data_IF_300114562112
#
_entry.id   IF_300114562112
#
_cell.length_a   1.000
_cell.length_b   1.000
_cell.length_c   1.000
_cell.angle_alpha   90.00
_cell.angle_beta   90.00
_cell.angle_gamma   90.00
#
_symmetry.space_group_name_H-M   'P 1'
#
loop_
_entity.id
_entity.type
_entity.pdbx_description
1 polymer ?
#
# COMPACT_ATOMS: atom_id res chain seq x y z
N UNK A 1 70.85 -80.81 -15.52
CA UNK A 1 72.25 -79.71 -14.90
C UNK A 1 71.43 -78.98 -15.42
N UNK A 2 71.58 -77.34 -14.38
CA UNK A 2 71.37 -76.34 -14.19
C UNK A 2 71.83 -75.35 -15.51
N UNK A 3 70.86 -74.72 -15.69
CA UNK A 3 71.24 -73.01 -15.85
C UNK A 3 69.78 -72.34 -16.01
N UNK A 4 69.25 -71.72 -14.56
CA UNK A 4 68.54 -70.40 -14.45
C UNK A 4 68.81 -69.42 -15.38
N UNK A 5 68.24 -68.40 -16.10
CA UNK A 5 68.82 -67.11 -16.62
C UNK A 5 67.43 -66.67 -16.16
N UNK A 6 67.24 -65.68 -15.60
CA UNK A 6 66.09 -65.05 -14.70
C UNK A 6 66.30 -63.86 -16.01
N UNK A 7 64.65 -62.89 -16.18
CA UNK A 7 64.96 -62.19 -17.20
C UNK A 7 63.60 -61.19 -16.70
N UNK A 8 63.89 -60.19 -15.58
CA UNK A 8 62.57 -59.43 -15.24
C UNK A 8 61.86 -59.01 -16.13
N UNK A 9 60.57 -59.31 -16.06
CA UNK A 9 59.20 -58.28 -16.74
C UNK A 9 58.50 -57.60 -15.60
N UNK A 10 59.09 -56.46 -16.03
CA UNK A 10 58.22 -55.48 -15.00
C UNK A 10 56.85 -55.09 -15.00
N UNK A 11 55.70 -55.80 -14.61
CA UNK A 11 54.08 -55.79 -14.52
C UNK A 11 53.72 -54.38 -13.95
N UNK A 12 54.57 -53.24 -15.06
CA UNK A 12 53.27 -52.25 -14.81
C UNK A 12 51.90 -52.15 -14.77
N UNK A 13 51.61 -52.01 -13.19
CA UNK A 13 50.55 -51.96 -12.56
C UNK A 13 49.70 -50.72 -13.04
N UNK A 14 49.11 -50.54 -14.31
CA UNK A 14 48.16 -50.01 -14.40
C UNK A 14 47.12 -49.51 -13.76
N UNK A 15 47.43 -48.83 -12.54
CA UNK A 15 46.38 -48.13 -11.39
C UNK A 15 45.41 -47.49 -12.00
N UNK A 16 44.33 -47.45 -12.56
CA UNK A 16 43.22 -46.99 -13.23
C UNK A 16 42.75 -46.03 -11.98
N UNK A 17 43.11 -44.92 -11.19
CA UNK A 17 42.44 -44.17 -10.29
C UNK A 17 41.11 -44.10 -10.58
N UNK A 18 40.07 -44.75 -10.74
CA UNK A 18 38.72 -44.48 -10.53
C UNK A 18 38.88 -43.48 -8.96
N UNK A 19 38.83 -42.02 -9.96
CA UNK A 19 38.23 -41.08 -9.14
C UNK A 19 36.54 -41.75 -8.75
N UNK A 20 36.27 -42.09 -7.47
CA UNK A 20 35.32 -42.05 -6.81
C UNK A 20 34.83 -40.17 -6.63
N UNK A 21 34.12 -39.99 -7.59
CA UNK A 21 33.38 -38.66 -7.51
C UNK A 21 32.26 -39.54 -6.28
N UNK A 22 32.51 -39.17 -5.19
CA UNK A 22 31.43 -39.64 -4.05
C UNK A 22 31.20 -38.00 -4.19
N UNK A 23 30.07 -38.04 -5.24
CA UNK A 23 28.67 -37.22 -5.17
C UNK A 23 27.45 -37.38 -4.01
N UNK A 24 28.50 -36.77 -3.04
CA UNK A 24 27.64 -36.12 -1.94
C UNK A 24 27.30 -34.87 -2.14
N UNK A 25 26.31 -34.72 -3.35
CA UNK A 25 24.96 -34.32 -3.87
C UNK A 25 24.56 -33.95 -1.90
N UNK A 26 24.90 -33.14 -1.07
CA UNK A 26 24.71 -32.10 0.25
C UNK A 26 23.82 -31.36 -1.07
N UNK A 27 22.35 -31.41 -0.55
CA UNK A 27 21.25 -30.70 -0.89
C UNK A 27 21.09 -29.52 -0.22
N UNK A 28 21.80 -28.53 -0.60
CA UNK A 28 21.97 -27.75 0.81
C UNK A 28 20.63 -26.99 0.71
N UNK A 29 19.60 -27.47 1.31
CA UNK A 29 18.18 -26.44 1.90
C UNK A 29 18.97 -25.33 2.38
N UNK A 30 18.43 -24.45 1.42
CA UNK A 30 18.88 -22.82 1.63
C UNK A 30 17.40 -22.65 2.79
N UNK A 31 17.82 -22.37 3.67
CA UNK A 31 16.81 -21.56 5.00
C UNK A 31 16.88 -20.17 4.37
N UNK A 32 15.37 -19.91 4.02
CA UNK A 32 15.45 -18.23 3.31
C UNK A 32 14.96 -17.66 4.80
N UNK A 33 16.07 -15.69 4.63
CA UNK A 33 16.21 -15.09 5.83
C UNK A 33 15.72 -13.77 4.82
N UNK A 34 14.84 -12.84 5.40
CA UNK A 34 14.74 -11.72 5.03
C UNK A 34 14.77 -10.70 5.45
N UNK A 35 15.53 -10.65 6.53
CA UNK A 35 16.22 -9.62 7.63
C UNK A 35 15.00 -8.96 8.03
N UNK A 36 15.31 -7.40 7.77
CA UNK A 36 14.41 -6.10 8.43
C UNK A 36 14.05 -5.38 7.61
N UNK A 37 12.95 -4.61 7.92
CA UNK A 37 12.61 -3.36 7.27
C UNK A 37 12.84 -2.36 8.02
N UNK A 38 13.09 -1.00 7.97
CA UNK A 38 13.38 -0.18 8.46
C UNK A 38 12.68 1.18 7.51
N UNK A 39 12.24 2.57 8.52
CA UNK A 39 11.30 3.06 7.56
C UNK A 39 9.78 3.75 8.27
N UNK A 40 9.36 4.23 7.67
CA UNK A 40 7.65 4.69 8.30
C UNK A 40 7.46 5.03 9.28
N UNK A 41 5.84 4.82 10.11
CA UNK A 41 4.90 4.63 9.24
C UNK A 41 4.97 5.51 8.26
N UNK A 42 4.05 5.40 6.95
CA UNK A 42 3.87 6.37 6.10
C UNK A 42 1.70 6.79 6.38
N UNK A 43 1.80 7.99 6.21
CA UNK A 43 0.66 8.34 6.43
C UNK A 43 0.11 9.29 5.20
N UNK A 44 -0.75 8.84 4.27
CA UNK A 44 -1.36 9.53 3.30
C UNK A 44 -2.29 10.28 3.46
N UNK A 45 -2.78 10.91 2.14
CA UNK A 45 -4.52 11.28 1.83
C UNK A 45 -4.56 10.96 0.47
N UNK A 46 -5.92 9.69 0.74
CA UNK A 46 -6.62 9.63 -0.73
C UNK A 46 -7.21 10.74 -1.11
N UNK A 47 -6.44 11.34 -2.01
CA UNK A 47 -7.12 12.60 -2.74
C UNK A 47 -6.97 12.52 -4.31
N UNK A 48 -6.41 11.64 -4.61
CA UNK A 48 -6.30 11.58 -6.77
C UNK A 48 -5.20 11.98 -6.88
N UNK A 49 -4.01 12.80 -6.68
CA UNK A 49 -2.86 12.84 -6.27
C UNK A 49 -1.76 11.64 -6.16
N UNK A 50 -0.66 11.16 -7.05
CA UNK A 50 0.17 10.29 -6.57
C UNK A 50 1.20 10.08 -5.07
N UNK A 51 0.66 9.28 -4.72
CA UNK A 51 1.19 8.63 -2.84
C UNK A 51 1.92 7.80 -2.84
N UNK A 52 3.67 7.92 -3.21
CA UNK A 52 4.57 6.89 -3.10
C UNK A 52 5.55 6.98 -1.68
N UNK A 53 5.74 5.49 -1.33
CA UNK A 53 6.49 5.39 -0.12
C UNK A 53 8.01 5.95 -0.39
N UNK A 54 8.82 6.29 0.28
CA UNK A 54 10.30 6.50 0.09
C UNK A 54 11.28 6.66 1.39
N UNK A 55 12.41 5.99 1.24
CA UNK A 55 13.62 5.84 1.82
C UNK A 55 13.12 4.69 2.74
N UNK A 56 12.76 4.01 2.54
CA UNK A 56 12.98 2.16 3.33
C UNK A 56 14.22 1.95 2.99
N UNK A 57 14.42 0.97 3.98
CA UNK A 57 15.96 0.49 4.25
C UNK A 57 15.56 -0.95 4.76
N UNK A 58 16.40 -1.98 3.94
CA UNK A 58 16.37 -3.28 4.31
C UNK A 58 18.15 -3.52 5.02
N UNK A 59 18.00 -3.85 6.30
CA UNK A 59 18.62 -4.57 6.97
C UNK A 59 18.96 -5.75 7.13
N UNK A 60 20.24 -6.64 8.00
CA UNK A 60 20.18 -7.78 8.52
C UNK A 60 20.57 -9.33 7.54
N UNK A 61 20.73 -10.21 8.00
CA UNK A 61 20.71 -11.05 6.50
C UNK A 61 20.00 -11.59 5.85
N UNK A 62 19.92 -11.64 4.67
CA UNK A 62 19.26 -11.74 3.49
C UNK A 62 19.90 -13.18 3.05
N UNK A 63 19.09 -13.96 3.02
CA UNK A 63 19.14 -15.67 2.24
C UNK A 63 18.23 -15.92 1.64
N UNK A 64 18.35 -17.00 0.18
CA UNK A 64 17.33 -16.94 0.08
C UNK A 64 17.44 -16.68 -2.03
N UNK A 65 17.10 -17.70 -2.90
CA UNK A 65 16.85 -17.97 -4.11
C UNK A 65 16.38 -16.44 -4.99
N UNK A 66 15.36 -16.36 -4.25
CA UNK A 66 13.93 -15.53 -4.66
C UNK A 66 13.75 -14.38 -4.04
N UNK A 67 13.46 -13.06 -4.70
CA UNK A 67 12.94 -12.03 -3.71
C UNK A 67 11.66 -11.36 -4.06
N UNK A 68 11.17 -10.75 -2.94
CA UNK A 68 10.04 -9.77 -3.60
C UNK A 68 9.60 -8.77 -2.42
N UNK A 69 9.07 -7.56 -2.57
CA UNK A 69 8.24 -6.92 -1.85
C UNK A 69 6.78 -7.30 -1.41
N UNK A 70 6.36 -7.58 -0.71
CA UNK A 70 4.72 -8.04 -0.82
C UNK A 70 4.10 -6.63 0.07
N UNK A 71 2.92 -6.25 -0.83
CA UNK A 71 2.22 -5.68 -0.09
C UNK A 71 0.53 -5.76 -0.13
N UNK A 72 0.26 -6.10 1.20
CA UNK A 72 -1.23 -6.35 2.01
C UNK A 72 -2.23 -5.14 2.35
N UNK A 73 -3.66 -5.80 2.62
CA UNK A 73 -4.48 -4.87 3.07
C UNK A 73 -3.81 -5.30 4.49
N UNK A 74 -4.77 -4.77 5.91
CA UNK A 74 -4.93 -4.95 7.04
C UNK A 74 -5.05 -6.26 7.36
N UNK A 75 -5.88 -6.83 6.60
CA UNK A 75 -6.28 -8.49 6.84
C UNK A 75 -5.33 -9.46 6.28
N UNK A 76 -3.94 -9.22 5.30
CA UNK A 76 -2.87 -9.73 4.70
C UNK A 76 -3.38 -9.95 3.31
N UNK A 77 -4.13 -9.43 2.94
CA UNK A 77 -4.45 -10.05 1.59
C UNK A 77 -3.54 -9.71 0.33
N UNK A 78 -2.95 -9.91 -0.19
CA UNK A 78 -1.78 -9.71 -1.37
C UNK A 78 -2.17 -8.62 -1.96
N UNK A 79 -1.91 -7.37 -2.16
CA UNK A 79 -2.06 -6.14 -3.11
C UNK A 79 -1.32 -6.33 -4.47
N UNK A 80 0.18 -6.40 -4.16
CA UNK A 80 0.46 -5.98 -4.92
C UNK A 80 1.95 -6.89 -4.60
N UNK A 81 2.80 -7.18 -5.32
CA UNK A 81 4.15 -7.71 -5.53
C UNK A 81 5.46 -6.78 -6.59
N UNK A 82 5.93 -5.74 -5.63
CA UNK A 82 6.94 -5.24 -6.14
C UNK A 82 8.19 -5.57 -6.33
N UNK A 83 8.93 -6.33 -7.61
CA UNK A 83 9.93 -7.09 -7.60
C UNK A 83 11.01 -6.30 -6.89
N UNK A 84 11.26 -5.41 -6.89
CA UNK A 84 12.29 -4.12 -6.52
C UNK A 84 12.49 -2.98 -5.31
N UNK A 85 12.93 -1.95 -5.41
CA UNK A 85 12.98 -1.30 -4.33
C UNK A 85 12.18 -0.03 -4.90
N UNK A 86 12.41 -0.35 -6.25
CA UNK A 86 12.35 1.10 -6.90
C UNK A 86 11.00 0.89 -7.72
N UNK A 87 10.68 -0.57 -7.64
CA UNK A 87 9.24 -0.57 -7.66
C UNK A 87 8.37 -0.32 -6.80
N UNK A 88 8.54 -0.55 -5.66
CA UNK A 88 8.11 -0.24 -4.28
C UNK A 88 8.04 1.41 -4.30
N UNK A 89 8.64 1.75 -4.35
CA UNK A 89 8.60 3.22 -4.41
C UNK A 89 7.96 3.94 -5.19
N UNK A 90 7.76 3.29 -6.38
CA UNK A 90 6.98 3.70 -7.52
C UNK A 90 5.39 3.46 -7.39
N UNK A 91 5.21 2.43 -6.57
CA UNK A 91 3.88 2.48 -6.48
C UNK A 91 2.86 3.43 -5.63
N UNK A 92 1.74 3.27 -6.29
CA UNK A 92 0.84 4.72 -5.74
C UNK A 92 -0.15 4.04 -4.84
N UNK A 93 -0.03 4.67 -3.70
CA UNK A 93 -0.98 4.05 -2.53
C UNK A 93 -2.65 4.84 -2.87
N UNK A 94 -2.68 6.05 -3.33
CA UNK A 94 -3.86 6.09 -3.60
C UNK A 94 -4.81 5.68 -4.30
N UNK A 95 -4.15 4.45 -5.47
CA UNK A 95 -5.08 3.57 -5.94
C UNK A 95 -5.73 2.50 -5.16
N UNK A 96 -5.48 2.62 -4.08
CA UNK A 96 -5.92 1.77 -3.40
C UNK A 96 -7.33 1.81 -2.24
N UNK A 97 -7.40 3.00 -2.52
CA UNK A 97 -8.67 3.59 -1.44
C UNK A 97 -8.28 4.12 -0.18
N UNK A 98 -8.99 4.47 0.92
CA UNK A 98 -8.72 4.54 2.26
C UNK A 98 -8.31 3.19 2.68
N UNK A 99 -8.13 3.12 3.95
CA UNK A 99 -7.28 1.81 5.03
C UNK A 99 -6.04 2.12 5.12
N UNK A 100 -5.60 0.66 5.47
CA UNK A 100 -4.44 0.59 6.03
C UNK A 100 -3.67 -1.01 4.91
N UNK A 101 -2.12 -0.47 4.91
CA UNK A 101 -1.50 -1.25 3.77
C UNK A 101 -0.37 -1.90 4.62
N UNK A 102 0.40 -2.83 4.96
CA UNK A 102 1.51 -3.34 5.39
C UNK A 102 2.50 -3.69 4.13
N UNK A 103 3.52 -3.45 4.41
CA UNK A 103 4.98 -3.28 3.16
C UNK A 103 5.25 -4.43 3.87
N UNK A 104 6.32 -5.79 3.06
CA UNK A 104 6.72 -7.09 3.90
C UNK A 104 7.66 -6.62 2.88
N UNK A 105 8.70 -7.32 3.19
CA UNK A 105 10.02 -7.86 2.40
C UNK A 105 10.03 -9.21 2.14
N UNK A 106 9.84 -10.31 1.41
CA UNK A 106 10.27 -11.60 1.64
C UNK A 106 11.46 -12.63 0.47
N UNK A 107 11.65 -13.59 1.26
CA UNK A 107 13.16 -14.18 0.56
C UNK A 107 12.33 -15.74 0.71
N UNK A 108 12.81 -16.50 -0.79
CA UNK A 108 12.22 -18.02 -0.54
C UNK A 108 12.61 -18.51 -1.60
N UNK A 109 12.33 -19.85 -1.58
CA UNK A 109 12.81 -21.07 -2.77
C UNK A 109 11.83 -21.34 -3.94
N UNK A 110 12.05 -22.06 -4.95
CA UNK A 110 11.37 -22.74 -5.86
C UNK A 110 10.38 -23.46 -5.19
N UNK A 111 9.33 -23.75 -5.75
CA UNK A 111 8.11 -24.28 -5.11
C UNK A 111 7.34 -23.51 -4.06
N UNK A 112 7.57 -22.42 -3.49
CA UNK A 112 6.66 -21.51 -2.64
C UNK A 112 5.09 -21.60 -3.73
N UNK A 113 4.37 -21.57 -2.83
CA UNK A 113 2.60 -21.38 -3.18
C UNK A 113 1.98 -19.85 -2.59
N UNK A 114 0.54 -20.04 -3.24
CA UNK A 114 0.04 -18.61 -2.33
C UNK A 114 1.07 -17.01 -2.75
N UNK A 115 1.63 -17.08 -3.21
CA UNK A 115 2.17 -15.51 -3.21
C UNK A 115 1.57 -15.25 -4.99
N UNK A 116 0.33 -14.44 -4.59
CA UNK A 116 -0.08 -13.93 -5.70
C UNK A 116 -1.26 -12.89 -5.13
N UNK A 117 -1.17 -11.87 -6.12
CA UNK A 117 -2.48 -10.69 -5.69
C UNK A 117 -4.04 -11.07 -5.55
N UNK A 118 -4.49 -10.98 -4.33
CA UNK A 118 -5.84 -11.95 -4.21
C UNK A 118 -5.67 -12.93 -3.19
N UNK A 119 -4.35 -13.62 -2.80
CA UNK A 119 -3.91 -14.45 -2.26
C UNK A 119 -4.06 -14.11 -0.98
N UNK A 120 -3.66 -14.82 0.21
CA UNK A 120 -3.51 -14.62 1.85
C UNK A 120 -1.78 -14.40 2.32
N UNK A 121 -1.10 -13.98 2.22
CA UNK A 121 0.17 -13.75 2.95
C UNK A 121 0.01 -14.65 4.13
N UNK A 122 -0.81 -15.40 4.90
CA UNK A 122 -0.66 -15.94 5.99
C UNK A 122 -0.93 -17.56 5.08
N UNK A 123 -1.68 -17.54 3.97
CA UNK A 123 -1.42 -18.81 3.60
C UNK A 123 -0.32 -19.68 2.46
N UNK A 124 0.30 -18.98 2.66
CA UNK A 124 1.78 -19.32 2.15
C UNK A 124 1.91 -20.32 2.47
N UNK A 125 2.61 -21.71 1.23
CA UNK A 125 3.28 -22.12 1.97
C UNK A 125 4.73 -22.83 0.86
N UNK A 126 5.27 -23.46 1.10
CA UNK A 126 6.84 -23.52 1.24
C UNK A 126 7.89 -22.98 2.08
N UNK A 127 8.86 -23.17 0.98
CA UNK A 127 10.36 -22.50 2.33
C UNK A 127 10.79 -21.14 2.14
N UNK A 128 9.76 -20.44 3.08
CA UNK A 128 10.44 -18.70 2.91
C UNK A 128 10.48 -18.29 4.44
N UNK A 129 10.91 -16.62 4.45
CA UNK A 129 11.05 -16.24 5.26
C UNK A 129 10.34 -14.75 4.79
N UNK A 130 9.40 -14.18 5.73
CA UNK A 130 8.84 -12.97 5.65
C UNK A 130 9.29 -11.59 6.79
N UNK A 131 9.76 -10.67 6.68
CA UNK A 131 10.01 -9.32 7.47
C UNK A 131 9.01 -8.94 8.03
N UNK A 132 9.35 -8.28 9.20
CA UNK A 132 8.65 -7.07 9.62
C UNK A 132 7.90 -6.37 9.04
N UNK A 133 6.87 -5.63 9.16
CA UNK A 133 5.67 -4.86 7.88
C UNK A 133 6.45 -3.37 8.55
N UNK A 134 6.21 -2.87 7.50
CA UNK A 134 6.07 -0.85 7.71
C UNK A 134 4.46 -0.81 7.16
N UNK A 135 4.17 0.09 8.34
CA UNK A 135 2.70 0.43 7.79
C UNK A 135 2.63 1.44 7.20
N UNK A 136 1.35 2.05 6.12
CA UNK A 136 1.16 2.42 5.62
C UNK A 136 -0.56 2.50 5.98
N UNK A 137 -0.73 4.07 6.27
CA UNK A 137 -2.14 4.62 6.39
C UNK A 137 -2.46 5.61 5.58
N UNK A 138 -3.73 5.28 5.08
CA UNK A 138 -4.22 5.86 3.85
C UNK A 138 -5.74 6.56 4.23
N UNK A 139 -5.71 7.77 4.61
CA UNK A 139 -6.27 8.88 5.09
C UNK A 139 -7.53 8.91 4.13
N UNK A 140 -9.20 8.65 4.29
CA UNK A 140 -10.27 9.42 3.76
C UNK A 140 -9.97 10.68 3.53
N UNK A 141 -10.70 11.88 2.53
CA UNK A 141 -10.71 13.34 2.35
C UNK A 141 -11.31 13.46 3.72
N UNK A 142 -11.21 14.47 4.51
CA UNK A 142 -12.39 15.48 5.45
C UNK A 142 -12.76 16.28 5.34
N UNK A 143 -14.00 16.77 5.15
CA UNK A 143 -14.54 17.72 4.45
C UNK A 143 -14.81 18.81 6.16
N UNK A 144 -13.92 18.34 7.21
CA UNK A 144 -13.93 19.04 8.62
C UNK A 144 -15.86 19.01 8.74
N UNK A 145 -16.16 19.95 9.99
CA UNK A 145 -17.46 19.90 10.51
C UNK A 145 -17.97 21.42 10.99
N UNK A 146 -19.00 21.43 10.23
CA UNK A 146 -20.20 22.54 9.84
C UNK A 146 -20.98 22.69 11.38
N UNK A 147 -20.75 23.94 12.32
CA UNK A 147 -22.15 23.85 13.07
C UNK A 147 -22.58 25.30 12.84
N UNK A 148 -24.22 25.48 13.19
CA UNK A 148 -24.70 26.59 12.84
C UNK A 148 -26.29 25.73 12.50
N UNK A 149 -27.18 27.00 12.61
CA UNK A 149 -28.79 26.32 11.98
C UNK A 149 -29.54 25.43 12.99
N UNK A 150 -30.39 24.77 12.90
CA UNK A 150 -31.58 25.25 11.50
C UNK A 150 -31.97 26.32 11.54
N UNK A 151 -31.97 26.90 10.39
CA UNK A 151 -32.47 28.12 9.92
C UNK A 151 -33.63 28.05 9.12
N UNK A 152 -34.58 28.97 9.63
CA UNK A 152 -36.36 28.85 9.10
C UNK A 152 -36.73 30.29 8.38
N UNK A 153 -37.19 30.07 7.64
CA UNK A 153 -37.50 31.35 6.84
C UNK A 153 -38.73 31.44 6.10
N UNK A 154 -39.83 32.40 5.97
CA UNK A 154 -40.78 32.34 5.30
C UNK A 154 -40.76 32.85 3.74
N UNK A 155 -41.17 31.40 2.64
CA UNK A 155 -40.99 32.59 0.88
C UNK A 155 -41.54 33.18 0.76
N UNK A 156 -41.32 34.92 0.70
CA UNK A 156 -42.25 35.74 0.35
C UNK A 156 -41.92 36.50 -0.37
N UNK A 157 -40.46 36.38 -1.09
CA UNK A 157 -40.03 37.39 -2.16
C UNK A 157 -38.95 38.02 -1.61
N UNK A 158 -38.80 38.27 -0.34
CA UNK A 158 -37.71 39.09 0.21
C UNK A 158 -36.58 38.13 0.70
N UNK A 159 -35.23 38.80 0.66
CA UNK A 159 -34.04 38.01 0.60
C UNK A 159 -33.83 37.48 2.34
N UNK A 160 -33.66 36.22 2.07
CA UNK A 160 -33.41 35.33 2.81
C UNK A 160 -32.15 35.03 3.09
N UNK A 161 -30.81 35.13 3.74
CA UNK A 161 -29.88 34.61 4.19
C UNK A 161 -29.11 33.99 5.27
N UNK A 162 -28.33 33.38 5.40
CA UNK A 162 -28.07 32.99 6.77
C UNK A 162 -26.84 33.28 7.17
N UNK A 163 -26.77 33.55 8.77
CA UNK A 163 -25.64 33.45 9.19
C UNK A 163 -25.03 32.88 10.77
N UNK A 164 -23.86 32.61 10.86
CA UNK A 164 -23.60 32.10 12.25
C UNK A 164 -23.24 30.85 11.96
N UNK A 165 -22.82 30.50 10.71
CA UNK A 165 -22.15 29.20 10.39
C UNK A 165 -20.41 29.12 10.76
N UNK A 166 -20.40 28.07 11.44
CA UNK A 166 -18.94 28.40 11.61
C UNK A 166 -18.38 26.86 10.94
N UNK A 167 -17.48 26.93 10.76
CA UNK A 167 -16.67 25.70 10.00
C UNK A 167 -15.35 25.16 11.32
N UNK A 168 -15.29 23.57 11.58
CA UNK A 168 -14.27 23.16 12.34
C UNK A 168 -13.19 22.38 11.57
N UNK A 169 -12.13 23.12 11.10
CA UNK A 169 -11.66 22.95 9.89
C UNK A 169 -10.07 21.89 10.61
N UNK A 170 -10.14 21.78 11.76
CA UNK A 170 -9.04 20.86 12.25
C UNK A 170 -8.40 19.47 11.62
N UNK A 171 -9.72 18.64 11.11
CA UNK A 171 -9.19 17.78 10.44
C UNK A 171 -9.69 17.41 9.06
N UNK A 172 -9.50 18.97 8.59
CA UNK A 172 -9.97 19.36 7.10
C UNK A 172 -8.32 18.76 6.58
N UNK A 173 -8.53 17.73 5.52
CA UNK A 173 -7.16 17.56 5.15
C UNK A 173 -7.06 17.54 3.96
N UNK A 174 -8.04 17.91 2.59
CA UNK A 174 -7.71 17.82 0.97
C UNK A 174 -7.04 19.26 0.77
N UNK A 175 -6.72 18.99 -0.83
CA UNK A 175 -5.46 20.52 -0.83
C UNK A 175 -6.62 21.09 -1.30
N UNK A 176 -7.87 20.92 -1.90
CA UNK A 176 -9.04 22.21 -2.43
C UNK A 176 -10.34 21.55 -1.46
N UNK A 177 -10.94 23.37 -1.05
CA UNK A 177 -12.34 22.96 -0.75
C UNK A 177 -13.20 24.28 -1.05
N UNK A 178 -14.40 23.33 -0.59
CA UNK A 178 -15.63 24.65 -1.64
C UNK A 178 -16.77 24.65 -0.74
N UNK A 179 -17.91 24.93 -0.58
CA UNK A 179 -18.77 24.94 0.16
C UNK A 179 -20.24 24.65 -1.18
N UNK A 180 -21.60 23.39 -0.52
CA UNK A 180 -22.25 22.95 -1.62
C UNK A 180 -23.47 23.36 -0.90
N UNK A 181 -24.42 23.81 -1.94
CA UNK A 181 -25.68 23.84 -1.12
C UNK A 181 -26.62 23.06 -2.37
N UNK A 182 -27.30 21.99 -1.49
CA UNK A 182 -28.28 21.31 -2.17
C UNK A 182 -29.64 21.39 -1.57
N UNK A 183 -30.57 20.55 -1.56
CA UNK A 183 -31.96 20.52 -2.17
C UNK A 183 -31.97 19.29 -1.05
N UNK A 184 -33.38 19.11 -0.24
CA UNK A 184 -33.13 17.38 0.72
C UNK A 184 -33.28 16.22 -0.47
N UNK A 185 -33.21 15.96 -1.55
CA UNK A 185 -32.80 15.08 -2.49
C UNK A 185 -31.43 15.30 -2.70
N UNK A 186 -30.62 15.79 -2.55
CA UNK A 186 -29.28 16.09 -2.99
C UNK A 186 -29.24 16.60 -3.94
N UNK A 187 -30.13 17.59 -4.96
CA UNK A 187 -29.80 18.12 -6.32
C UNK A 187 -28.71 19.32 -5.41
N UNK A 188 -27.82 19.65 -6.62
CA UNK A 188 -26.67 20.57 -6.18
C UNK A 188 -27.44 22.08 -6.55
N UNK A 189 -28.00 23.24 -5.45
CA UNK A 189 -28.43 24.60 -6.19
C UNK A 189 -27.22 25.41 -6.13
N UNK A 190 -25.58 25.34 -5.29
CA UNK A 190 -25.19 26.60 -5.76
C UNK A 190 -23.89 25.32 -5.00
N UNK A 191 -22.72 26.06 -5.51
CA UNK A 191 -21.61 25.90 -5.07
C UNK A 191 -20.85 27.25 -4.59
N UNK A 192 -20.66 27.67 -3.45
CA UNK A 192 -20.46 29.05 -3.15
C UNK A 192 -18.54 28.89 -2.57
N UNK A 193 -18.09 29.46 -3.43
CA UNK A 193 -16.32 29.12 -2.96
C UNK A 193 -16.06 29.45 -1.35
N UNK A 194 -16.63 30.06 -0.97
CA UNK A 194 -16.65 30.82 0.79
C UNK A 194 -17.57 30.44 1.71
N UNK A 195 -17.20 30.46 2.95
CA UNK A 195 -18.23 30.69 3.71
C UNK A 195 -19.25 32.14 3.67
N UNK A 196 -18.61 33.73 3.59
CA UNK A 196 -19.10 34.20 2.68
C UNK A 196 -20.01 34.39 1.88
N UNK A 197 -19.89 33.56 0.73
CA UNK A 197 -20.44 33.55 -0.42
C UNK A 197 -21.65 32.51 0.34
N UNK A 198 -21.89 31.69 1.03
CA UNK A 198 -22.94 30.96 1.59
C UNK A 198 -23.50 32.00 2.57
N UNK A 199 -23.15 32.82 3.24
CA UNK A 199 -23.92 33.84 3.77
C UNK A 199 -24.33 34.80 3.21
N UNK A 200 -24.27 34.83 1.76
CA UNK A 200 -24.42 35.66 0.64
C UNK A 200 -25.78 35.20 0.21
N UNK A 201 -25.89 33.88 -0.18
CA UNK A 201 -26.54 33.37 -0.51
C UNK A 201 -28.53 33.47 -0.08
N UNK A 202 -29.02 34.06 -1.41
CA UNK A 202 -30.91 34.31 -0.96
C UNK A 202 -31.44 32.53 -1.24
N UNK A 203 -32.01 32.17 0.22
CA UNK A 203 -32.95 31.04 -0.49
C UNK A 203 -34.20 31.35 -0.49
N UNK A 204 -34.86 32.40 -0.53
CA UNK A 204 -36.17 32.15 -1.10
C UNK A 204 -36.26 31.94 -2.00
N UNK A 205 -35.15 32.05 -3.08
CA UNK A 205 -35.17 31.87 -4.46
C UNK A 205 -34.91 30.27 -5.20
N UNK A 206 -35.03 29.28 -3.93
CA UNK A 206 -34.94 27.91 -3.99
C UNK A 206 -36.19 27.54 -3.67
N UNK A 207 -36.94 28.31 -3.57
CA UNK A 207 -38.54 28.35 -2.98
C UNK A 207 -38.88 27.45 -1.99
N UNK A 208 -40.36 27.04 -1.61
CA UNK A 208 -40.50 26.00 -0.26
C UNK A 208 -39.81 24.82 0.03
N UNK A 209 -39.06 24.69 0.85
CA UNK A 209 -38.31 22.90 1.15
C UNK A 209 -37.33 23.18 2.22
N UNK A 210 -36.45 21.93 1.53
CA UNK A 210 -35.15 22.28 2.58
C UNK A 210 -33.91 22.19 2.22
N UNK A 211 -33.43 23.10 2.30
CA UNK A 211 -31.98 23.73 1.67
C UNK A 211 -30.51 22.95 2.75
N UNK A 212 -29.73 22.26 2.36
CA UNK A 212 -28.63 21.57 2.95
C UNK A 212 -27.36 22.22 2.49
N UNK A 213 -26.34 22.63 3.86
CA UNK A 213 -24.94 23.56 3.65
C UNK A 213 -24.41 22.29 3.83
N UNK A 214 -23.26 22.25 3.07
CA UNK A 214 -21.59 21.18 3.33
C UNK A 214 -20.74 21.76 3.19
N UNK A 215 -19.76 21.25 3.61
CA UNK A 215 -18.50 22.03 3.48
C UNK A 215 -17.50 20.42 2.86
N UNK A 216 -16.92 20.51 1.64
CA UNK A 216 -16.07 19.73 0.61
C UNK A 216 -14.88 19.64 0.50
N UNK A 217 -13.98 19.05 0.79
CA UNK A 217 -12.70 19.09 0.37
C UNK A 217 -12.62 17.72 -0.88
N UNK A 218 -11.37 18.02 -1.45
CA UNK A 218 -11.29 17.72 -2.63
C UNK A 218 -9.53 17.81 -3.32
N UNK A 219 -8.95 16.73 -3.77
CA UNK A 219 -7.91 16.32 -4.81
C UNK A 219 -7.98 16.67 -6.27
N UNK A 220 -7.12 17.72 -7.10
CA UNK A 220 -7.09 17.51 -8.32
C UNK A 220 -6.59 16.25 -9.28
N UNK A 221 -7.45 15.61 -10.26
CA UNK A 221 -6.98 15.10 -10.96
C UNK A 221 -6.25 15.56 -12.27
#
# INVERSE_FOLDING_TARGET
MKKHFILLIIFGCLSVITTSCDDDDDDVTINPEAGTLDGGPFNFVVDGNPDMVSGITLSGDMRGSNSSFVITDDAGNILGLPPTMSDLEGVNFDDAGPGVCLIWYIRYEDGLAGLAPGENASDLTGNYDLSNSITVNRDGLNGGMITGGPFTFIVDGEMDMVSGISLDDSEVNGPNTTWVITDDQNNILGIPPTLADVEGVNFDGAGGGVCLIWHMTFGLT
#
